data_IF_950690111091
#
_entry.id   IF_950690111091
#
_cell.length_a   1.000
_cell.length_b   1.000
_cell.length_c   1.000
_cell.angle_alpha   90.00
_cell.angle_beta   90.00
_cell.angle_gamma   90.00
#
_symmetry.space_group_name_H-M   'P 1'
#
loop_
_entity.id
_entity.type
_entity.pdbx_description
1 polymer ?
#
# COMPACT_ATOMS: atom_id res chain seq x y z
N UNK A 1 8.86 -9.66 -28.02
CA UNK A 1 9.95 -8.85 -26.76
C UNK A 1 9.08 -10.14 -25.84
N UNK A 2 9.70 -11.24 -25.57
CA UNK A 2 9.08 -12.56 -25.06
C UNK A 2 10.05 -12.04 -23.44
N UNK A 3 9.11 -11.38 -22.71
CA UNK A 3 9.42 -11.65 -21.26
C UNK A 3 9.24 -12.83 -20.25
N UNK A 4 10.14 -13.18 -20.03
CA UNK A 4 10.23 -14.56 -19.00
C UNK A 4 9.50 -14.05 -17.71
N UNK A 5 9.30 -15.00 -17.12
CA UNK A 5 8.10 -15.14 -15.84
C UNK A 5 8.74 -14.60 -14.59
N UNK A 6 10.38 -14.62 -15.38
CA UNK A 6 11.42 -14.12 -13.71
C UNK A 6 11.59 -12.63 -14.40
N UNK A 7 11.57 -11.86 -15.71
CA UNK A 7 11.48 -10.49 -15.72
C UNK A 7 10.02 -9.95 -15.29
N UNK A 8 8.74 -10.77 -15.11
CA UNK A 8 7.38 -10.45 -15.18
C UNK A 8 7.51 -10.23 -13.69
N UNK A 9 7.98 -11.27 -12.61
CA UNK A 9 7.93 -11.00 -11.04
C UNK A 9 9.40 -9.61 -10.65
N UNK A 10 10.20 -9.08 -11.37
CA UNK A 10 10.92 -8.35 -11.03
C UNK A 10 10.41 -7.13 -11.56
N UNK A 11 9.74 -6.86 -12.19
CA UNK A 11 8.56 -5.87 -12.41
C UNK A 11 7.82 -5.42 -11.82
N UNK A 12 7.24 -6.35 -11.34
CA UNK A 12 5.85 -6.19 -9.97
C UNK A 12 6.48 -5.84 -9.06
N UNK A 13 8.22 -6.70 -8.23
CA UNK A 13 8.44 -6.41 -7.40
C UNK A 13 8.96 -4.53 -7.33
N UNK A 14 9.49 -4.33 -8.44
CA UNK A 14 10.38 -3.07 -8.55
C UNK A 14 9.45 -2.38 -8.52
N UNK A 15 7.63 -2.40 -8.73
CA UNK A 15 6.61 -1.95 -9.05
C UNK A 15 6.27 -1.21 -7.60
N UNK A 16 6.23 -2.54 -6.43
CA UNK A 16 5.20 -2.53 -5.43
C UNK A 16 6.79 -1.46 -4.33
N UNK A 17 7.91 -1.62 -4.49
CA UNK A 17 8.83 -1.06 -3.70
C UNK A 17 8.60 0.63 -4.21
N UNK A 18 8.41 0.65 -5.30
CA UNK A 18 8.39 2.33 -5.75
C UNK A 18 6.92 3.05 -5.21
N UNK A 19 5.68 2.13 -5.33
CA UNK A 19 4.70 2.72 -4.39
C UNK A 19 4.80 3.10 -2.83
N UNK A 20 5.67 1.66 -2.38
CA UNK A 20 6.02 1.50 -0.80
C UNK A 20 6.87 2.71 -0.29
N UNK A 21 7.35 3.41 -1.23
CA UNK A 21 8.52 4.19 -0.85
C UNK A 21 7.76 5.74 -1.33
N UNK A 22 6.99 5.90 -2.40
CA UNK A 22 5.89 7.16 -2.29
C UNK A 22 5.08 6.91 -1.06
N UNK A 23 4.03 6.51 -0.46
CA UNK A 23 3.71 6.16 0.42
C UNK A 23 4.23 6.62 1.64
N UNK A 24 5.31 6.08 2.11
CA UNK A 24 6.22 6.42 3.07
C UNK A 24 6.64 7.91 3.09
N UNK A 25 6.88 8.29 1.76
CA UNK A 25 7.54 9.64 1.05
C UNK A 25 6.71 10.71 1.69
N UNK A 26 5.28 10.43 1.25
CA UNK A 26 4.40 11.44 1.63
C UNK A 26 3.86 11.54 2.92
N UNK A 27 3.58 10.47 3.80
CA UNK A 27 3.27 9.93 5.01
C UNK A 27 4.20 10.82 5.77
N UNK A 28 5.27 10.33 5.72
CA UNK A 28 6.57 11.52 6.56
C UNK A 28 6.63 13.41 6.27
N UNK A 29 5.68 13.53 5.27
CA UNK A 29 5.56 14.61 4.78
C UNK A 29 4.37 15.15 5.31
N UNK A 30 3.41 13.82 5.89
CA UNK A 30 1.93 14.19 6.34
C UNK A 30 1.30 14.86 6.24
N UNK A 31 1.65 13.78 4.18
CA UNK A 31 -0.03 14.73 3.23
C UNK A 31 -0.52 13.18 3.00
N UNK A 32 -1.29 12.96 4.35
CA UNK A 32 -1.87 11.92 4.25
C UNK A 32 -2.97 10.93 3.75
N UNK A 33 -3.94 12.11 3.05
CA UNK A 33 -4.92 11.92 1.80
C UNK A 33 -4.15 11.14 0.67
N UNK A 34 -2.70 11.49 0.33
CA UNK A 34 -1.99 11.44 -0.77
C UNK A 34 -1.43 10.31 -0.13
N UNK A 35 -0.65 9.62 0.40
CA UNK A 35 0.06 8.56 0.83
C UNK A 35 -1.31 7.13 0.70
N UNK A 36 -2.75 7.02 2.11
CA UNK A 36 -3.61 6.14 1.53
C UNK A 36 -3.59 6.16 0.42
N UNK A 37 -3.86 6.69 -1.04
CA UNK A 37 -3.85 6.29 -2.49
C UNK A 37 -2.97 5.38 -2.52
N UNK A 38 -1.62 5.95 -2.31
CA UNK A 38 -0.57 4.58 -2.47
C UNK A 38 -0.47 3.46 -1.88
N UNK A 39 -0.96 3.42 -0.09
CA UNK A 39 -1.42 2.38 0.64
C UNK A 39 -2.63 1.45 -0.41
N UNK A 40 -3.69 2.13 -0.52
CA UNK A 40 -4.95 1.42 -1.23
C UNK A 40 -4.41 0.71 -2.20
N UNK A 41 -3.53 1.51 -3.14
CA UNK A 41 -2.88 0.74 -4.18
C UNK A 41 -1.95 -0.49 -4.00
N UNK A 42 -1.13 -0.13 -3.00
CA UNK A 42 -0.46 -1.50 -2.68
C UNK A 42 -1.41 -2.49 -1.95
N UNK A 43 -2.16 -2.60 -1.11
CA UNK A 43 -3.05 -3.28 -0.61
C UNK A 43 -3.91 -4.59 -1.57
N UNK A 44 -4.15 -3.69 -3.05
CA UNK A 44 -4.89 -4.07 -4.05
C UNK A 44 -3.75 -5.06 -5.14
N UNK A 45 -2.59 -4.87 -4.46
CA UNK A 45 -1.48 -5.68 -5.25
C UNK A 45 -1.58 -7.16 -4.68
N UNK A 46 -0.66 -7.97 -6.01
CA UNK A 46 -0.31 -9.55 -4.85
C UNK A 46 1.00 -8.97 -3.87
N UNK A 47 0.89 -8.68 -2.38
CA UNK A 47 1.90 -8.54 -1.50
C UNK A 47 1.59 -10.14 -0.71
N UNK A 48 2.69 -10.42 -0.33
CA UNK A 48 2.69 -11.50 0.87
C UNK A 48 1.96 -10.94 1.84
N UNK A 49 2.20 -11.88 3.13
CA UNK A 49 0.56 -11.43 3.95
C UNK A 49 1.36 -11.06 5.04
N UNK A 50 2.99 -10.75 5.25
CA UNK A 50 3.31 -10.16 6.15
C UNK A 50 3.68 -8.83 5.66
N UNK A 51 3.37 -8.44 4.46
CA UNK A 51 3.36 -6.92 3.85
C UNK A 51 2.02 -6.52 3.44
N UNK A 52 1.44 -7.18 3.29
CA UNK A 52 -0.10 -6.73 3.34
C UNK A 52 -0.26 -6.36 4.50
N UNK A 53 -0.09 -7.12 5.83
CA UNK A 53 -0.35 -6.80 7.29
C UNK A 53 0.38 -5.38 7.45
N UNK A 54 1.48 -5.71 7.38
CA UNK A 54 1.98 -4.09 7.48
C UNK A 54 1.39 -2.80 6.53
N UNK A 55 0.80 -3.19 5.30
CA UNK A 55 0.08 -1.69 4.77
C UNK A 55 -1.27 -1.61 5.10
N UNK A 56 -1.92 -3.34 5.55
CA UNK A 56 -2.96 -2.83 6.09
C UNK A 56 -2.98 -1.57 7.56
N UNK A 57 -1.84 -1.90 8.78
CA UNK A 57 -1.76 -0.98 9.40
C UNK A 57 -1.54 0.31 9.17
N UNK A 58 -0.64 0.50 8.52
CA UNK A 58 -0.60 1.80 7.86
C UNK A 58 -1.60 2.54 7.54
N UNK A 59 -2.95 1.80 6.74
CA UNK A 59 -3.99 2.31 6.00
C UNK A 59 -5.02 2.88 7.23
N UNK A 60 -5.19 1.44 8.43
CA UNK A 60 -5.73 1.77 9.21
C UNK A 60 -5.07 2.91 10.40
N UNK A 61 -4.50 3.38 10.25
CA UNK A 61 -3.40 4.60 11.17
C UNK A 61 -4.14 5.57 10.27
N UNK A 62 -3.63 5.74 8.95
CA UNK A 62 -3.82 7.04 8.08
C UNK A 62 -5.40 7.50 7.88
N UNK A 63 -6.19 6.22 7.69
CA UNK A 63 -7.78 6.70 7.95
C UNK A 63 -8.41 7.26 9.45
N UNK A 64 -8.18 6.32 10.27
CA UNK A 64 -8.26 6.92 11.85
C UNK A 64 -7.85 8.59 11.79
N UNK A 65 -6.57 8.98 11.52
CA UNK A 65 -5.52 9.92 11.47
C UNK A 65 -6.32 11.25 10.62
N UNK A 66 -7.41 10.61 9.38
CA UNK A 66 -8.18 11.48 8.62
C UNK A 66 -9.85 11.35 9.62
N UNK A 67 -10.36 10.29 10.55
CA UNK A 67 -11.85 10.56 10.54
C UNK A 67 -12.35 10.02 10.01
N UNK A 68 -11.45 8.66 8.89
CA UNK A 68 -12.32 7.60 7.60
C UNK A 68 -12.65 6.63 8.70
N UNK A 69 -13.45 6.68 10.03
CA UNK A 69 -13.71 5.36 10.51
C UNK A 69 -14.35 4.37 10.09
N UNK A 70 -15.62 4.57 8.48
CA UNK A 70 -15.93 3.61 7.98
C UNK A 70 -15.20 2.89 7.12
N UNK A 71 -14.15 3.09 6.71
CA UNK A 71 -13.04 2.81 5.56
C UNK A 71 -12.08 1.55 6.62
N UNK A 72 -11.63 2.59 7.97
CA UNK A 72 -11.03 1.63 8.81
C UNK A 72 -11.50 0.31 9.35
N UNK A 73 -12.69 0.41 9.42
CA UNK A 73 -13.98 -0.71 9.79
C UNK A 73 -13.75 -1.47 8.72
N UNK A 74 -13.60 -1.20 7.87
CA UNK A 74 -14.10 -2.03 6.32
C UNK A 74 -13.02 -3.01 6.35
N UNK A 75 -11.61 -2.06 6.29
CA UNK A 75 -10.12 -3.09 6.27
C UNK A 75 -9.95 -3.54 7.42
N UNK A 76 -10.67 -2.96 8.58
CA UNK A 76 -10.03 -4.16 9.74
C UNK A 76 -10.86 -5.57 9.61
N UNK A 77 -12.16 -5.23 9.24
CA UNK A 77 -12.61 -6.67 9.10
C UNK A 77 -12.10 -8.16 7.88
N UNK A 78 -11.31 -7.41 6.90
CA UNK A 78 -10.59 -7.71 5.69
C UNK A 78 -9.53 -8.75 5.97
#
# INVERSE_FOLDING_TARGET
RDTTPSDHARVVLARKNIYMKFAKELESKQKRASAIKFYERLFKMSLDDSEKASVKESLLSLYKALGLFSEAKMIEGL
#
